data_IF_958679064125
#
_entry.id   IF_958679064125
#
_cell.length_a   1.000
_cell.length_b   1.000
_cell.length_c   1.000
_cell.angle_alpha   90.00
_cell.angle_beta   90.00
_cell.angle_gamma   90.00
#
_symmetry.space_group_name_H-M   'P 1'
#
loop_
_entity.id
_entity.type
_entity.pdbx_description
1 polymer ?
#
# COMPACT_ATOMS: atom_id res chain seq x y z
N UNK A 1 5.88 -13.68 -5.53
CA UNK A 1 6.34 -12.95 -4.75
C UNK A 1 8.20 -12.99 -4.70
N UNK A 2 8.53 -11.54 -5.09
CA UNK A 2 9.87 -11.37 -4.46
C UNK A 2 10.20 -10.43 -3.11
N UNK A 3 10.93 -11.30 -1.93
CA UNK A 3 11.25 -10.14 -0.78
C UNK A 3 12.80 -9.79 -0.57
N UNK A 4 12.52 -8.75 -0.34
CA UNK A 4 14.10 -7.84 -0.70
C UNK A 4 14.19 -7.16 0.69
N UNK A 5 14.66 -8.07 1.52
CA UNK A 5 15.06 -7.64 3.00
C UNK A 5 15.96 -6.60 3.17
N UNK A 6 15.54 -5.77 3.86
CA UNK A 6 16.43 -4.12 4.38
C UNK A 6 16.92 -3.41 2.93
N UNK A 7 15.78 -3.93 2.34
CA UNK A 7 15.83 -3.21 0.64
C UNK A 7 16.12 -1.08 0.62
N UNK A 8 15.07 -0.60 1.92
CA UNK A 8 15.15 0.71 2.07
C UNK A 8 15.98 0.95 3.36
N UNK A 9 17.28 2.39 3.14
CA UNK A 9 18.37 2.27 3.95
C UNK A 9 17.65 2.56 5.36
N UNK A 10 18.21 2.90 6.51
CA UNK A 10 17.81 3.57 7.19
C UNK A 10 17.18 5.30 7.37
N UNK A 11 18.31 5.81 6.63
CA UNK A 11 17.91 7.31 6.41
C UNK A 11 16.71 7.67 5.50
N UNK A 12 16.36 6.41 4.82
CA UNK A 12 15.66 6.81 3.91
C UNK A 12 14.41 6.37 4.27
N UNK A 13 14.40 5.55 5.64
CA UNK A 13 13.14 4.83 6.07
C UNK A 13 12.53 6.31 7.28
N UNK A 14 13.81 6.96 7.91
CA UNK A 14 13.33 8.25 8.36
C UNK A 14 12.75 9.25 7.62
N UNK A 15 13.42 9.33 5.98
CA UNK A 15 12.94 10.60 5.10
C UNK A 15 11.39 9.98 5.17
N UNK A 16 10.92 8.84 4.86
CA UNK A 16 9.94 8.06 4.72
C UNK A 16 8.57 8.80 5.90
N UNK A 17 9.28 8.40 6.89
CA UNK A 17 8.41 8.50 8.01
C UNK A 17 8.31 9.88 8.64
N UNK A 18 8.71 11.06 8.06
CA UNK A 18 9.23 11.88 8.49
C UNK A 18 7.92 12.97 6.95
N UNK A 19 7.80 12.46 6.07
CA UNK A 19 6.93 12.57 5.12
C UNK A 19 5.65 12.32 5.20
N UNK A 20 5.69 11.24 5.63
CA UNK A 20 4.54 10.82 5.73
C UNK A 20 3.68 11.35 7.12
N UNK A 21 4.26 11.85 8.34
CA UNK A 21 3.74 12.51 9.30
C UNK A 21 3.73 13.88 9.11
N UNK A 22 4.38 14.88 8.65
CA UNK A 22 3.85 15.77 7.87
C UNK A 22 2.39 15.58 6.74
N UNK A 23 2.48 15.00 5.68
CA UNK A 23 1.02 15.16 4.95
C UNK A 23 0.30 14.54 5.57
N UNK A 24 0.57 13.50 6.68
CA UNK A 24 -0.65 12.76 7.80
C UNK A 24 -1.59 13.75 8.43
N UNK A 25 -0.74 14.89 8.84
CA UNK A 25 -1.65 15.96 9.86
C UNK A 25 -1.93 17.03 8.79
N UNK A 26 -1.89 17.14 7.16
CA UNK A 26 -2.79 18.36 6.69
C UNK A 26 -3.84 17.54 6.07
N UNK A 27 -4.59 18.41 5.05
CA UNK A 27 -5.82 18.35 4.88
C UNK A 27 -5.51 17.06 3.90
N UNK A 28 -6.19 15.85 3.33
CA UNK A 28 -5.84 14.57 2.64
C UNK A 28 -5.49 13.77 4.09
N UNK A 29 -4.75 13.91 4.60
CA UNK A 29 -3.97 13.36 5.48
C UNK A 29 -4.65 11.91 6.01
N UNK A 30 -4.03 11.90 7.49
CA UNK A 30 -4.51 10.57 7.89
C UNK A 30 -6.22 10.17 8.69
N UNK A 31 -6.85 9.24 8.11
CA UNK A 31 -8.29 8.98 8.72
C UNK A 31 -8.41 7.68 8.84
N UNK A 32 -9.85 7.44 9.41
CA UNK A 32 -9.83 5.90 9.94
C UNK A 32 -11.55 5.35 8.99
N UNK A 33 -11.11 4.73 7.86
CA UNK A 33 -11.80 4.25 7.30
C UNK A 33 -12.91 3.22 7.64
N UNK A 34 -13.87 3.62 7.13
CA UNK A 34 -15.10 2.67 7.95
C UNK A 34 -15.51 1.71 6.47
N UNK A 35 -15.64 0.68 6.67
CA UNK A 35 -16.45 -0.55 6.17
C UNK A 35 -17.47 0.06 5.37
N UNK A 36 -18.65 -0.26 4.28
CA UNK A 36 -19.73 -0.35 3.96
C UNK A 36 -20.97 -0.64 5.33
N UNK A 37 -20.36 -1.20 6.34
CA UNK A 37 -21.72 -1.14 7.36
C UNK A 37 -21.58 -0.69 8.38
N UNK A 38 -20.43 0.50 8.32
CA UNK A 38 -20.33 1.35 9.19
C UNK A 38 -18.97 1.18 10.29
N UNK A 39 -18.92 -0.33 9.90
CA UNK A 39 -17.31 -0.26 10.84
C UNK A 39 -16.23 0.64 11.02
N UNK A 40 -15.58 0.58 11.53
CA UNK A 40 -14.27 1.30 11.10
C UNK A 40 -13.36 0.28 11.25
N UNK A 41 -12.23 0.68 10.11
CA UNK A 41 -11.31 -0.33 10.04
C UNK A 41 -9.60 -0.35 11.05
N UNK A 42 -9.54 -1.07 11.81
CA UNK A 42 -8.09 -1.13 12.67
C UNK A 42 -7.00 -0.49 12.29
N UNK A 43 -7.15 -0.01 11.12
CA UNK A 43 -5.74 1.26 11.08
C UNK A 43 -6.16 3.07 10.36
N UNK A 44 -5.08 3.59 10.20
CA UNK A 44 -5.19 4.89 9.69
C UNK A 44 -4.74 5.06 8.24
N UNK A 45 -5.46 5.22 7.61
CA UNK A 45 -5.33 5.55 6.12
C UNK A 45 -5.20 6.67 5.32
N UNK A 46 -3.85 6.77 4.37
CA UNK A 46 -4.24 8.30 4.03
C UNK A 46 -3.30 7.64 2.26
N UNK A 47 -4.39 8.53 1.37
CA UNK A 47 -3.88 8.49 0.21
C UNK A 47 -3.39 9.14 -0.70
N UNK A 48 -1.92 8.99 -1.37
CA UNK A 48 -1.58 9.79 -2.14
C UNK A 48 -1.88 9.76 -4.09
N UNK A 49 -1.73 10.78 -4.53
CA UNK A 49 -1.75 10.83 -5.84
C UNK A 49 -3.47 10.35 -6.17
N UNK A 50 -3.92 9.55 -5.98
CA UNK A 50 -5.45 9.82 -6.10
C UNK A 50 -5.99 9.10 -4.97
N UNK A 51 -7.10 9.10 -4.49
CA UNK A 51 -7.87 9.08 -3.49
C UNK A 51 -8.31 7.21 -3.84
N UNK A 52 -8.36 6.09 -2.59
CA UNK A 52 -9.20 4.84 -2.76
C UNK A 52 -9.99 5.88 -2.17
N UNK A 53 -11.62 5.18 -2.20
CA UNK A 53 -13.12 5.34 -1.92
C UNK A 53 -12.91 3.46 -1.43
N UNK A 54 -13.19 3.43 0.04
CA UNK A 54 -13.65 1.92 0.53
C UNK A 54 -14.81 1.23 0.22
N UNK A 55 -15.65 2.63 0.08
CA UNK A 55 -17.31 2.61 -0.28
C UNK A 55 -17.65 2.06 -1.49
N UNK A 56 -16.80 2.95 -2.73
CA UNK A 56 -17.14 2.62 -4.20
C UNK A 56 -16.03 1.63 -4.43
N UNK A 57 -15.21 1.30 -4.03
CA UNK A 57 -14.04 0.26 -4.48
C UNK A 57 -13.71 1.04 -5.77
N UNK A 58 -13.23 2.56 -5.50
CA UNK A 58 -12.44 3.09 -6.85
C UNK A 58 -12.08 4.50 -6.53
N UNK A 59 -11.13 4.67 -7.46
CA UNK A 59 -9.72 5.85 -7.29
C UNK A 59 -10.18 7.27 -7.92
N UNK A 60 -10.15 8.18 -7.15
CA UNK A 60 -10.58 9.47 -7.62
C UNK A 60 -9.55 10.73 -6.70
N UNK A 61 -9.71 11.97 -7.52
CA UNK A 61 -8.82 13.20 -6.94
C UNK A 61 -9.15 13.05 -5.57
N UNK A 62 -10.67 13.00 -4.75
CA UNK A 62 -10.94 13.36 -3.45
C UNK A 62 -11.44 12.22 -2.86
N UNK A 63 -11.54 12.46 -1.69
CA UNK A 63 -11.93 11.90 -0.48
C UNK A 63 -13.14 12.38 -0.12
N UNK A 64 -14.31 11.02 -0.23
CA UNK A 64 -15.85 11.83 -0.30
C UNK A 64 -16.37 12.23 1.09
N UNK A 65 -15.28 11.26 1.76
CA UNK A 65 -16.25 11.71 3.73
C UNK A 65 -15.64 13.41 4.39
N UNK A 66 -14.77 13.73 3.74
CA UNK A 66 -14.07 15.10 3.70
C UNK A 66 -13.79 16.69 2.50
N UNK A 67 -13.96 15.53 1.42
CA UNK A 67 -13.91 16.42 0.23
C UNK A 67 -12.55 16.94 0.00
N UNK A 68 -11.39 16.01 0.65
CA UNK A 68 -9.69 16.73 0.75
C UNK A 68 -9.29 16.08 -0.49
N UNK A 69 -8.27 16.98 -1.60
CA UNK A 69 -8.20 15.91 -2.85
C UNK A 69 -6.65 15.07 -2.00
N UNK A 70 -6.03 14.13 -2.78
CA UNK A 70 -5.42 13.16 -2.33
C UNK A 70 -4.01 13.74 -2.51
N UNK A 71 -3.05 14.17 -1.62
CA UNK A 71 -1.54 14.98 -2.05
C UNK A 71 -0.77 14.90 -2.97
N UNK A 72 -0.12 15.10 -3.50
CA UNK A 72 0.79 14.56 -4.63
C UNK A 72 1.54 13.16 -4.23
N UNK A 73 1.68 12.32 -5.09
CA UNK A 73 3.30 11.37 -4.04
C UNK A 73 3.98 12.02 -4.45
N UNK A 74 5.16 11.95 -3.43
CA UNK A 74 6.70 12.79 -3.26
C UNK A 74 7.13 11.35 -4.01
N UNK A 75 8.18 12.29 -4.96
CA UNK A 75 8.78 11.81 -5.91
C UNK A 75 9.75 10.53 -5.65
N UNK A 76 10.52 11.08 -4.19
CA UNK A 76 11.43 10.03 -3.77
C UNK A 76 10.70 8.11 -3.26
N UNK A 77 9.61 8.33 -2.98
CA UNK A 77 8.40 7.04 -3.17
C UNK A 77 8.27 6.32 -4.27
N UNK A 78 7.76 7.14 -5.00
CA UNK A 78 7.90 6.57 -6.89
C UNK A 78 9.14 6.06 -7.23
N UNK A 79 10.43 6.60 -6.65
CA UNK A 79 11.52 6.33 -7.15
C UNK A 79 12.02 5.07 -6.48
N UNK A 80 11.70 5.09 -5.19
CA UNK A 80 12.20 4.05 -4.27
C UNK A 80 11.31 2.86 -5.01
N UNK A 81 9.95 2.71 -5.31
CA UNK A 81 9.37 1.83 -6.24
C UNK A 81 9.44 0.97 -7.32
N UNK A 82 10.06 2.33 -7.93
CA UNK A 82 10.39 1.64 -9.10
C UNK A 82 12.15 0.86 -9.10
N UNK A 83 12.71 1.33 -8.47
CA UNK A 83 14.14 0.71 -7.94
C UNK A 83 13.56 -0.42 -7.35
N UNK A 84 12.47 -0.94 -6.59
CA UNK A 84 12.52 -2.03 -6.21
C UNK A 84 11.47 -3.01 -7.13
N UNK A 85 10.97 -2.62 -7.75
CA UNK A 85 10.02 -3.23 -8.89
C UNK A 85 11.93 -4.07 -9.84
N UNK A 86 12.35 -2.82 -10.29
CA UNK A 86 13.42 -3.26 -11.19
C UNK A 86 14.22 -4.25 -10.42
N UNK A 87 14.83 -4.04 -8.99
CA UNK A 87 15.66 -4.93 -8.15
C UNK A 87 15.05 -6.21 -8.49
N UNK A 88 13.82 -6.60 -8.03
CA UNK A 88 13.02 -7.73 -8.09
C UNK A 88 13.36 -8.72 -9.01
N UNK A 89 12.96 -8.23 -10.55
CA UNK A 89 13.10 -8.26 -12.05
C UNK A 89 11.87 -9.67 -12.06
N UNK A 90 11.85 -9.51 -13.41
CA UNK A 90 10.50 -10.54 -13.86
C UNK A 90 8.84 -9.87 -13.86
N UNK A 91 8.52 -8.88 -13.60
CA UNK A 91 7.50 -7.48 -13.38
C UNK A 91 7.53 -6.95 -14.67
N UNK A 92 6.42 -6.51 -15.25
CA UNK A 92 6.87 -5.14 -15.82
C UNK A 92 7.02 -4.04 -15.18
N UNK A 93 7.48 -3.32 -15.76
CA UNK A 93 7.94 -1.49 -15.15
C UNK A 93 7.01 -1.34 -15.07
N UNK A 94 6.85 -0.16 -13.74
CA UNK A 94 5.87 0.18 -13.08
C UNK A 94 6.15 1.50 -13.08
N UNK A 95 4.49 2.87 -13.18
CA UNK A 95 4.88 4.52 -12.75
C UNK A 95 3.78 4.33 -12.08
N UNK A 96 4.53 4.81 -10.89
CA UNK A 96 3.07 5.00 -9.61
C UNK A 96 2.50 6.49 -9.31
N UNK A 97 0.80 6.49 -9.87
CA UNK A 97 -0.11 7.04 -9.70
C UNK A 97 -0.63 6.81 -8.53
N UNK A 98 -0.49 5.72 -7.62
CA UNK A 98 -1.38 5.60 -6.68
C UNK A 98 -0.71 5.38 -5.44
N UNK A 99 -0.48 5.49 -4.34
CA UNK A 99 0.23 5.10 -3.12
C UNK A 99 -0.57 5.34 -1.96
N UNK A 100 -0.92 4.21 -0.97
CA UNK A 100 -1.75 4.01 -0.08
C UNK A 100 -0.54 3.86 1.24
N UNK A 101 -0.91 4.96 2.24
CA UNK A 101 0.00 4.70 3.34
C UNK A 101 -1.18 4.00 4.87
N UNK A 102 -0.59 2.81 5.17
CA UNK A 102 -1.21 2.21 6.08
C UNK A 102 -0.28 2.62 7.34
N UNK A 103 -1.48 3.19 8.88
CA UNK A 103 -0.55 3.14 9.75
C UNK A 103 -1.33 2.63 10.83
N UNK A 104 -0.64 1.29 11.38
CA UNK A 104 -1.43 0.58 12.12
C UNK A 104 -0.84 0.98 13.54
N UNK A 105 -1.59 0.54 14.98
CA UNK A 105 -1.54 0.86 15.66
C UNK A 105 -0.88 -0.60 16.50
N UNK A 106 -0.68 -0.89 17.79
CA UNK A 106 -0.45 -2.33 18.11
C UNK A 106 -1.35 -3.28 17.84
N UNK A 107 -2.47 -2.85 17.91
CA UNK A 107 -4.05 -3.77 17.95
C UNK A 107 -4.37 -4.05 16.46
N UNK A 108 -3.79 -3.49 15.41
CA UNK A 108 -4.11 -3.00 14.16
C UNK A 108 -4.08 -3.98 13.46
N UNK A 109 -5.16 -4.05 12.74
CA UNK A 109 -5.05 -5.57 11.80
C UNK A 109 -5.80 -5.11 10.09
N UNK A 110 -5.45 -5.28 9.27
CA UNK A 110 -6.17 -5.64 7.94
C UNK A 110 -6.26 -7.23 7.68
N UNK A 111 -7.98 -7.38 7.83
CA UNK A 111 -8.28 -9.07 7.41
C UNK A 111 -7.92 -9.48 5.94
N UNK A 112 -7.81 -10.39 5.73
CA UNK A 112 -7.75 -11.13 4.46
C UNK A 112 -8.19 -10.50 2.91
N UNK A 113 -7.55 -9.96 2.31
CA UNK A 113 -8.20 -9.14 1.47
C UNK A 113 -7.42 -9.03 0.21
N UNK A 114 -7.86 -8.83 -1.37
CA UNK A 114 -7.07 -9.00 -2.58
C UNK A 114 -7.30 -7.41 -2.83
N UNK A 115 -5.70 -7.08 -3.55
CA UNK A 115 -6.03 -5.74 -4.17
C UNK A 115 -6.40 -6.22 -5.68
N UNK A 116 -7.68 -5.30 -6.25
CA UNK A 116 -8.65 -5.37 -7.54
C UNK A 116 -9.09 -4.17 -8.13
N UNK A 117 -8.59 -3.43 -6.96
CA UNK A 117 -9.65 -2.59 -7.53
C UNK A 117 -9.15 -1.48 -8.72
N UNK A 118 -7.98 -1.70 -9.32
CA UNK A 118 -6.99 -1.10 -10.60
C UNK A 118 -8.09 -1.33 -11.64
N UNK A 119 -7.64 -0.27 -12.59
CA UNK A 119 -8.35 -0.56 -14.01
C UNK A 119 -7.48 -2.35 -14.11
N UNK A 120 -8.54 -2.64 -15.24
CA UNK A 120 -8.53 -4.26 -16.02
C UNK A 120 -7.35 -4.48 -17.03
N UNK A 121 -7.24 -3.43 -17.18
CA UNK A 121 -5.38 -3.08 -17.87
C UNK A 121 -4.64 -3.65 -17.31
N UNK A 122 -4.89 -2.82 -15.59
CA UNK A 122 -3.62 -3.20 -14.80
C UNK A 122 -2.73 -4.73 -14.78
N UNK A 123 -4.54 -5.10 -14.36
CA UNK A 123 -4.99 -6.56 -13.86
C UNK A 123 -4.40 -7.65 -15.12
N UNK A 124 -4.57 -7.21 -16.05
CA UNK A 124 -4.63 -8.03 -17.26
C UNK A 124 -2.87 -7.90 -17.85
N UNK A 125 -2.61 -6.77 -17.59
CA UNK A 125 -0.76 -6.65 -17.35
C UNK A 125 0.08 -7.11 -16.74
N UNK A 126 -0.44 -7.75 -15.53
CA UNK A 126 0.24 -7.94 -13.91
C UNK A 126 0.74 -7.32 -13.68
N UNK A 127 0.46 -5.94 -13.77
CA UNK A 127 1.67 -4.60 -13.07
C UNK A 127 1.65 -5.47 -11.12
N UNK A 128 2.24 -5.32 -10.58
CA UNK A 128 2.78 -5.30 -9.60
C UNK A 128 2.72 -4.41 -8.82
N UNK A 129 1.74 -4.49 -7.07
CA UNK A 129 2.39 -3.53 -6.10
C UNK A 129 3.48 -3.47 -5.32
N UNK A 130 4.20 -2.39 -4.84
CA UNK A 130 4.91 -2.61 -4.18
C UNK A 130 4.76 -2.01 -2.43
N UNK A 131 4.89 -2.89 -2.05
CA UNK A 131 4.50 -3.09 -0.62
C UNK A 131 5.92 -2.45 0.35
N UNK A 132 6.05 -1.63 0.98
CA UNK A 132 6.97 -1.25 1.97
C UNK A 132 6.78 -1.14 3.52
N UNK A 133 7.51 -1.91 4.19
CA UNK A 133 7.18 -2.11 5.44
C UNK A 133 8.43 -1.20 6.34
N UNK A 134 7.88 0.04 7.26
CA UNK A 134 8.84 0.35 8.37
C UNK A 134 8.61 0.10 9.55
N UNK A 135 9.49 0.17 10.77
CA UNK A 135 8.96 0.06 12.02
C UNK A 135 8.47 -1.20 12.75
N UNK A 136 7.36 -1.36 13.24
CA UNK A 136 7.31 -3.00 13.98
C UNK A 136 7.47 -4.20 12.67
N UNK A 137 7.66 -4.98 13.19
CA UNK A 137 7.84 -6.26 12.78
C UNK A 137 6.35 -6.74 12.19
N UNK A 138 5.58 -6.98 10.79
CA UNK A 138 4.22 -7.51 10.70
C UNK A 138 4.30 -8.85 10.08
N UNK A 139 3.55 -9.69 10.27
CA UNK A 139 2.73 -10.85 10.23
C UNK A 139 2.21 -10.71 8.91
N UNK A 140 2.81 -11.09 7.86
CA UNK A 140 2.15 -10.93 6.28
C UNK A 140 1.36 -12.41 6.24
N UNK A 141 0.41 -12.64 5.55
CA UNK A 141 0.01 -13.65 5.40
C UNK A 141 -0.42 -13.30 3.77
N UNK A 142 -0.17 -14.63 2.55
CA UNK A 142 -0.63 -14.51 1.13
C UNK A 142 -0.51 -15.74 0.64
N UNK A 143 -1.68 -16.11 -0.55
CA UNK A 143 -1.81 -17.45 -0.73
C UNK A 143 -2.99 -16.70 -2.33
N UNK A 144 -2.92 -18.05 -3.10
CA UNK A 144 -4.61 -17.82 -3.79
C UNK A 144 -6.07 -17.98 -3.48
N UNK A 145 -6.10 -18.36 -2.81
CA UNK A 145 -7.36 -18.34 -2.19
C UNK A 145 -7.54 -18.13 -0.70
N UNK A 146 -8.97 -17.22 -0.73
CA UNK A 146 -9.79 -16.66 0.78
C UNK A 146 -9.72 -17.62 2.03
N UNK A 147 -8.66 -18.14 2.48
CA UNK A 147 -8.63 -19.37 3.36
C UNK A 147 -6.95 -18.54 4.30
N UNK A 148 -7.31 -18.90 5.07
CA UNK A 148 -5.72 -18.19 6.62
C UNK A 148 -4.95 -19.80 6.54
N UNK A 149 -5.54 -21.02 6.45
CA UNK A 149 -4.95 -22.04 7.10
C UNK A 149 -4.33 -22.42 5.89
N UNK A 150 -4.97 -22.00 4.77
CA UNK A 150 -3.59 -22.51 3.22
C UNK A 150 -2.79 -20.97 2.85
N UNK A 151 -2.71 -20.02 3.65
CA UNK A 151 -1.97 -18.78 3.34
C UNK A 151 -0.22 -19.32 3.80
N UNK A 152 0.67 -18.57 2.87
CA UNK A 152 1.42 -18.60 3.15
C UNK A 152 2.12 -17.34 4.27
N UNK A 153 2.82 -17.85 5.43
CA UNK A 153 3.37 -16.59 6.44
C UNK A 153 4.50 -16.28 6.41
N UNK A 154 4.90 -14.52 6.36
CA UNK A 154 6.22 -14.17 6.11
C UNK A 154 6.18 -12.93 7.13
N UNK A 155 6.69 -12.79 7.62
CA UNK A 155 7.41 -11.67 8.73
C UNK A 155 8.54 -10.35 7.64
N UNK A 156 7.42 -9.01 7.57
CA UNK A 156 7.92 -8.38 7.27
C UNK A 156 8.76 -7.27 8.22
N UNK A 157 10.28 -7.35 8.36
CA UNK A 157 10.75 -6.39 9.35
C UNK A 157 10.71 -4.72 8.45
N UNK A 158 11.33 -4.01 9.19
CA UNK A 158 11.54 -2.50 9.11
C UNK A 158 12.66 -2.46 7.71
N UNK A 159 12.12 -1.72 6.87
CA UNK A 159 13.01 -1.63 5.60
C UNK A 159 13.31 -2.77 4.56
N UNK A 160 11.93 -3.46 4.61
CA UNK A 160 11.75 -4.61 3.75
C UNK A 160 10.84 -3.86 2.68
N UNK A 161 10.69 -4.44 1.51
CA UNK A 161 9.80 -3.85 0.16
C UNK A 161 9.85 -5.45 -0.99
N UNK A 162 8.42 -5.59 -0.85
CA UNK A 162 7.87 -6.75 -1.41
C UNK A 162 6.95 -6.30 -2.79
N UNK A 163 7.78 -6.85 -3.93
CA UNK A 163 6.40 -6.87 -5.50
C UNK A 163 5.42 -7.88 -5.10
N UNK A 164 4.41 -7.86 -5.33
CA UNK A 164 3.38 -8.53 -4.90
C UNK A 164 2.31 -8.53 -6.23
N UNK A 165 1.66 -9.47 -6.38
CA UNK A 165 1.18 -9.53 -7.90
C UNK A 165 -0.31 -9.66 -7.41
N UNK A 166 -1.23 -9.11 -8.25
CA UNK A 166 -2.69 -8.88 -7.38
C UNK A 166 -3.56 -9.78 -7.39
N UNK A 167 -3.18 -11.56 -7.48
CA UNK A 167 -4.07 -12.75 -6.90
C UNK A 167 -3.55 -12.84 -5.81
N UNK A 168 -2.88 -11.99 -5.02
CA UNK A 168 -2.27 -12.14 -3.62
C UNK A 168 -3.33 -11.67 -2.50
N UNK A 169 -3.96 -12.46 -1.21
CA UNK A 169 -4.75 -12.01 -0.58
C UNK A 169 -3.54 -11.41 0.85
N UNK A 170 -3.62 -10.44 1.63
CA UNK A 170 -2.47 -9.65 2.58
C UNK A 170 -3.19 -9.66 3.55
N UNK A 171 -2.50 -9.43 4.74
CA UNK A 171 -2.98 -9.04 6.27
C UNK A 171 -1.66 -8.48 6.74
N UNK A 172 -1.47 -7.56 7.29
CA UNK A 172 -0.66 -6.32 7.98
C UNK A 172 -0.97 -5.97 9.13
N UNK A 173 0.26 -5.96 10.47
CA UNK A 173 0.42 -5.60 11.40
C UNK A 173 1.05 -4.04 12.29
N UNK A 174 1.80 -3.38 11.00
CA UNK A 174 2.29 -2.67 11.32
C UNK A 174 2.66 -1.13 10.36
N UNK A 175 3.11 -0.25 10.17
CA UNK A 175 4.01 0.77 9.83
C UNK A 175 4.15 0.67 8.06
N UNK A 176 3.02 0.38 7.29
CA UNK A 176 3.41 -0.02 5.93
C UNK A 176 2.93 0.98 4.77
N UNK A 177 3.53 1.05 4.28
CA UNK A 177 3.33 2.27 2.77
C UNK A 177 2.87 1.26 1.75
N UNK A 178 2.21 1.21 1.24
CA UNK A 178 1.77 0.48 0.45
C UNK A 178 1.75 1.47 -1.19
N UNK A 179 2.53 1.20 -1.82
CA UNK A 179 3.21 1.65 -3.44
C UNK A 179 2.21 1.04 -4.50
N UNK A 180 0.84 1.58 -5.03
CA UNK A 180 0.62 0.80 -5.91
C UNK A 180 0.49 1.41 -7.42
N UNK A 181 1.56 1.13 -7.98
CA UNK A 181 2.02 1.27 -9.14
C UNK A 181 1.16 1.18 -10.18
N UNK A 182 0.54 2.09 -10.96
CA UNK A 182 -0.51 1.89 -11.76
C UNK A 182 0.19 2.90 -13.04
N UNK A 183 -0.37 2.75 -14.36
CA UNK A 183 -0.70 3.51 -15.92
C UNK A 183 -2.19 3.43 -15.40
N UNK A 184 -2.59 4.72 -15.35
CA UNK A 184 -4.03 5.13 -15.58
C UNK A 184 -3.50 5.47 -16.82
N UNK A 185 -4.09 4.82 -18.47
CA UNK A 185 -4.33 5.96 -19.06
C UNK A 185 -5.81 5.85 -19.33
N UNK A 186 -5.91 7.46 -19.53
CA UNK A 186 -7.35 7.97 -20.21
C UNK A 186 -7.29 7.10 -21.86
#
# INVERSE_FOLDING_TARGET
MVLLKGFVKPEDQIQIVRVCRQLGMDPGGFYRPSYKNGAKMSLWMMSLGKNWDPTTRSYGPTRPIDGARAPAIPEAFKMIAQTANSTASGFPQINPDICIVNYYTNSGKLGLHQDKDESESSLTKGLPFISISIGDTAEFMFGDTRDKDQATKINLESGTSVPVVHDTFVVVTSFLIEIIGKKYRT
#
